data_IF_210493668617
#
_entry.id   IF_210493668617
#
_cell.length_a   1.000
_cell.length_b   1.000
_cell.length_c   1.000
_cell.angle_alpha   90.00
_cell.angle_beta   90.00
_cell.angle_gamma   90.00
#
_symmetry.space_group_name_H-M   'P 1'
#
loop_
_entity.id
_entity.type
_entity.pdbx_description
1 polymer ?
#
# COMPACT_ATOMS: atom_id res chain seq x y z
N UNK A 1 -5.52 14.83 -3.54
CA UNK A 1 -3.97 14.07 -2.89
C UNK A 1 -3.79 13.08 -2.79
N UNK A 2 -4.53 12.66 -1.86
CA UNK A 2 -4.52 10.71 -1.21
C UNK A 2 -4.73 9.78 -1.81
N UNK A 3 -5.77 10.30 -3.20
CA UNK A 3 -5.66 9.09 -4.26
C UNK A 3 -5.01 9.12 -5.36
N UNK A 4 -4.09 10.39 -5.61
CA UNK A 4 -2.97 10.55 -6.62
C UNK A 4 -1.84 9.63 -5.61
N UNK A 5 -2.03 9.63 -4.01
CA UNK A 5 -0.82 9.11 -3.42
C UNK A 5 -0.53 7.83 -3.31
N UNK A 6 -2.10 7.11 -3.09
CA UNK A 6 -2.61 5.36 -3.00
C UNK A 6 -1.90 5.02 -4.56
N UNK A 7 -2.59 5.94 -5.93
CA UNK A 7 -1.78 5.22 -7.21
C UNK A 7 -0.22 5.19 -7.32
N UNK A 8 -0.11 6.07 -6.78
CA UNK A 8 1.50 6.65 -6.98
C UNK A 8 2.17 5.38 -6.53
N UNK A 9 1.81 4.99 -4.61
CA UNK A 9 2.51 3.40 -4.11
C UNK A 9 2.05 2.32 -4.72
N UNK A 10 0.72 2.18 -5.59
CA UNK A 10 0.60 0.56 -6.51
C UNK A 10 1.51 0.74 -7.18
N UNK A 11 1.87 1.99 -7.71
CA UNK A 11 2.81 1.96 -9.16
C UNK A 11 4.17 1.77 -8.73
N UNK A 12 4.05 2.15 -7.49
CA UNK A 12 5.69 1.75 -7.02
C UNK A 12 5.53 -0.10 -6.60
N UNK A 13 4.87 -0.47 -5.95
CA UNK A 13 4.65 -1.34 -5.57
C UNK A 13 4.40 -2.40 -6.44
N UNK A 14 4.42 -1.89 -7.64
CA UNK A 14 4.65 -3.01 -8.86
C UNK A 14 5.72 -2.87 -10.07
N UNK A 15 6.40 -1.26 -9.73
CA UNK A 15 7.41 -1.61 -10.00
C UNK A 15 8.73 -2.07 -9.42
N UNK A 16 8.38 -2.26 -8.07
CA UNK A 16 9.59 -2.79 -7.24
C UNK A 16 9.28 -4.83 -7.60
N UNK A 17 7.99 -4.96 -7.43
CA UNK A 17 7.66 -6.12 -8.31
C UNK A 17 8.49 -6.73 -8.91
N UNK A 18 8.46 -6.00 -10.26
CA UNK A 18 9.09 -6.31 -11.39
C UNK A 18 10.41 -6.29 -11.29
N UNK A 19 11.04 -5.61 -10.30
CA UNK A 19 12.76 -5.37 -10.15
C UNK A 19 12.88 -6.55 -9.00
N UNK A 20 11.91 -6.92 -8.56
CA UNK A 20 12.38 -7.77 -7.57
C UNK A 20 12.14 -9.39 -8.92
N UNK A 21 11.43 -9.72 -9.43
CA UNK A 21 11.20 -10.68 -10.55
C UNK A 21 12.82 -11.27 -11.31
N UNK A 22 13.59 -10.34 -11.21
CA UNK A 22 15.25 -10.92 -11.34
C UNK A 22 15.22 -11.55 -10.20
N UNK A 23 14.89 -11.54 -9.08
CA UNK A 23 15.35 -12.38 -7.99
C UNK A 23 14.66 -13.42 -7.67
N UNK A 24 15.06 -15.17 -7.77
CA UNK A 24 14.21 -15.95 -7.45
C UNK A 24 13.28 -16.22 -5.84
N UNK A 25 13.57 -14.64 -5.25
CA UNK A 25 13.22 -15.37 -4.03
C UNK A 25 11.62 -15.12 -3.59
N UNK A 26 10.96 -16.02 -3.40
CA UNK A 26 9.38 -15.21 -3.54
C UNK A 26 9.10 -14.38 -2.12
N UNK A 27 9.66 -14.63 -0.74
CA UNK A 27 10.21 -14.50 0.14
C UNK A 27 9.53 -12.67 0.42
N UNK A 28 11.23 -11.81 -0.59
CA UNK A 28 11.18 -10.98 -1.09
C UNK A 28 9.96 -9.85 -1.47
N UNK A 29 9.25 -10.53 -1.53
CA UNK A 29 7.54 -9.61 -1.75
C UNK A 29 6.79 -9.99 -1.28
N UNK A 30 6.72 -10.52 -0.18
CA UNK A 30 5.44 -10.55 0.97
C UNK A 30 6.34 -9.29 2.18
N UNK A 31 7.72 -9.20 2.16
CA UNK A 31 8.16 -8.29 3.08
C UNK A 31 7.93 -6.66 2.42
N UNK A 32 8.16 -6.57 1.28
CA UNK A 32 7.46 -4.70 0.77
C UNK A 32 6.28 -5.12 1.00
N UNK A 33 5.12 -6.13 0.92
CA UNK A 33 4.08 -6.19 1.06
C UNK A 33 3.48 -5.83 2.83
N UNK A 34 4.55 -6.63 3.49
CA UNK A 34 4.51 -5.66 4.84
C UNK A 34 4.85 -5.12 5.06
N UNK A 35 5.84 -4.37 4.78
CA UNK A 35 6.23 -2.71 4.92
C UNK A 35 5.28 -1.81 4.76
N UNK A 36 4.73 -2.06 3.24
CA UNK A 36 3.63 -1.30 2.67
C UNK A 36 2.42 -1.33 3.17
N UNK A 37 1.87 -2.27 3.76
CA UNK A 37 0.92 -2.20 5.21
C UNK A 37 0.92 -1.59 6.24
N UNK A 38 2.29 -1.64 6.84
CA UNK A 38 2.67 -0.91 8.11
C UNK A 38 3.12 0.77 7.60
N UNK A 39 3.26 0.87 6.59
CA UNK A 39 3.00 2.19 5.64
C UNK A 39 1.52 2.84 5.89
N UNK A 40 0.68 2.09 5.52
CA UNK A 40 -0.49 2.55 5.36
C UNK A 40 -0.84 3.19 6.89
N UNK A 41 -0.53 2.03 7.44
CA UNK A 41 -1.08 2.24 8.97
C UNK A 41 -0.91 3.28 9.81
N UNK A 42 0.96 3.36 9.27
CA UNK A 42 1.21 4.36 10.43
C UNK A 42 1.89 5.39 9.88
N UNK A 43 2.25 5.47 8.60
CA UNK A 43 3.37 6.49 8.15
C UNK A 43 2.52 7.54 7.50
N UNK A 44 1.98 6.77 6.34
CA UNK A 44 1.16 7.52 5.44
C UNK A 44 -0.10 8.36 5.48
N UNK A 45 -0.91 7.93 6.62
CA UNK A 45 -2.05 8.86 7.25
C UNK A 45 -0.93 10.03 7.67
N UNK A 46 -0.04 9.85 8.13
CA UNK A 46 0.97 11.11 9.38
C UNK A 46 1.03 12.13 8.27
N UNK A 47 1.49 11.85 6.67
CA UNK A 47 1.99 12.61 5.78
C UNK A 47 0.71 13.91 5.25
N UNK A 48 -0.51 13.61 5.40
CA UNK A 48 -2.02 14.22 5.45
C UNK A 48 -2.63 14.97 6.36
N UNK A 49 -1.88 14.87 7.75
CA UNK A 49 -2.31 15.25 8.59
C UNK A 49 -2.52 17.00 8.58
N UNK A 50 -4.05 17.41 8.69
CA UNK A 50 -4.37 18.93 8.79
C UNK A 50 -3.96 19.68 10.07
N UNK A 51 -3.52 20.81 10.19
CA UNK A 51 -3.14 21.56 11.22
C UNK A 51 -4.27 20.97 12.56
N UNK A 52 -3.51 20.71 13.47
CA UNK A 52 -4.68 20.04 14.77
C UNK A 52 -4.93 20.83 15.65
N UNK A 53 -5.97 21.60 15.71
CA UNK A 53 -6.78 22.74 17.02
C UNK A 53 -7.48 21.88 17.87
N UNK A 54 -6.70 21.86 19.01
CA UNK A 54 -7.20 21.15 20.27
C UNK A 54 -8.68 21.40 20.37
N UNK A 55 -8.92 23.00 20.34
CA UNK A 55 -9.59 23.85 21.04
C UNK A 55 -10.92 23.66 19.43
N UNK A 56 -10.95 23.01 18.72
CA UNK A 56 -12.01 22.86 17.32
C UNK A 56 -12.99 21.98 17.94
N UNK A 57 -14.08 22.43 17.27
CA UNK A 57 -15.09 21.84 17.34
C UNK A 57 -15.45 20.06 17.28
N UNK A 58 -14.00 19.58 15.94
CA UNK A 58 -13.80 18.49 15.21
C UNK A 58 -12.59 17.71 15.92
N UNK A 59 -12.29 17.71 17.06
CA UNK A 59 -11.16 17.28 17.90
C UNK A 59 -11.17 16.06 17.23
N UNK A 60 -9.70 15.74 16.70
CA UNK A 60 -9.43 14.19 15.85
C UNK A 60 -10.07 13.92 15.03
N UNK A 61 -11.54 14.17 14.72
CA UNK A 61 -12.41 13.60 13.48
C UNK A 61 -11.87 13.60 12.40
N UNK A 62 -11.04 14.58 11.98
CA UNK A 62 -10.62 14.80 10.36
C UNK A 62 -8.68 13.73 10.25
N UNK A 63 -8.20 13.69 11.49
CA UNK A 63 -7.05 12.68 11.64
C UNK A 63 -7.81 11.35 11.09
N UNK A 64 -8.57 10.65 12.14
CA UNK A 64 -9.43 9.65 12.16
C UNK A 64 -9.62 8.82 10.39
N UNK A 65 -11.01 10.25 9.89
CA UNK A 65 -11.09 9.95 8.46
C UNK A 65 -9.50 9.82 7.91
N UNK A 66 -8.83 10.62 7.56
CA UNK A 66 -7.47 10.49 6.97
C UNK A 66 -6.94 8.83 7.41
N UNK A 67 -6.77 8.48 8.43
CA UNK A 67 -6.47 6.92 8.95
C UNK A 67 -7.33 5.92 8.30
N UNK A 68 -8.77 5.96 8.68
CA UNK A 68 -9.90 5.36 7.97
C UNK A 68 -10.11 4.94 6.56
N UNK A 69 -9.59 6.07 5.80
CA UNK A 69 -9.18 6.12 4.34
C UNK A 69 -8.32 5.76 3.64
N UNK A 70 -7.09 5.09 4.47
CA UNK A 70 -5.94 4.80 4.04
C UNK A 70 -6.11 2.86 4.56
N UNK A 71 -6.83 3.09 5.53
CA UNK A 71 -6.89 1.33 6.05
C UNK A 71 -8.48 1.16 4.79
N UNK A 72 -9.44 1.75 4.76
CA UNK A 72 -9.72 1.10 3.83
C UNK A 72 -9.88 1.10 2.03
N UNK A 73 -9.35 1.90 1.59
CA UNK A 73 -8.67 1.92 0.52
C UNK A 73 -7.26 1.45 0.18
N UNK A 74 -6.15 1.88 1.21
CA UNK A 74 -5.47 1.71 0.44
C UNK A 74 -4.83 0.49 0.81
N UNK A 75 -4.75 0.12 2.06
CA UNK A 75 -4.45 -1.32 2.55
C UNK A 75 -5.28 -2.50 1.38
N UNK A 76 -6.48 -2.70 1.21
CA UNK A 76 -6.42 -3.29 0.31
C UNK A 76 -6.47 -3.33 -1.49
N UNK A 77 -6.27 -2.28 -1.48
CA UNK A 77 -5.64 -2.45 -2.96
C UNK A 77 -4.23 -2.61 -3.03
N UNK A 78 -3.19 -2.61 -1.97
CA UNK A 78 -2.14 -2.97 -1.73
C UNK A 78 -1.72 -4.68 -2.09
N UNK A 79 -3.00 -5.06 -1.43
CA UNK A 79 -3.15 -6.39 -1.07
C UNK A 79 -4.33 -6.91 -2.61
N UNK A 80 -4.52 -6.52 -3.11
CA UNK A 80 -5.58 -6.96 -4.43
C UNK A 80 -3.99 -7.00 -5.18
N UNK A 81 -3.24 -5.85 -5.34
CA UNK A 81 -1.57 -5.57 -6.47
C UNK A 81 -0.83 -7.45 -6.33
N UNK A 82 -0.76 -7.16 -4.67
CA UNK A 82 0.07 -8.27 -4.37
C UNK A 82 -0.54 -10.02 -5.24
N UNK A 83 -1.88 -10.03 -4.85
CA UNK A 83 -2.57 -11.31 -4.91
C UNK A 83 -2.85 -11.43 -6.66
N UNK A 84 -3.08 -10.28 -7.09
CA UNK A 84 -2.84 -10.14 -8.69
C UNK A 84 -1.69 -10.98 -9.30
N UNK A 85 -0.18 -10.42 -9.09
CA UNK A 85 1.07 -10.48 -9.45
C UNK A 85 1.34 -12.11 -8.83
N UNK A 86 1.13 -12.22 -7.54
CA UNK A 86 1.33 -13.78 -7.52
C UNK A 86 0.56 -14.51 -8.38
N UNK A 87 -0.76 -14.56 -8.41
CA UNK A 87 -1.17 -15.73 -9.20
C UNK A 87 -0.72 -15.25 -10.62
N UNK A 88 -0.60 -14.31 -11.04
CA UNK A 88 0.35 -13.85 -12.15
C UNK A 88 1.09 -14.63 -12.81
N UNK A 89 2.39 -14.68 -11.72
CA UNK A 89 3.77 -15.45 -11.58
C UNK A 89 3.53 -16.91 -11.50
N UNK A 90 3.22 -17.39 -10.61
CA UNK A 90 2.45 -18.68 -10.60
C UNK A 90 1.81 -19.25 -12.33
N UNK A 91 1.24 -18.49 -13.06
CA UNK A 91 0.81 -18.54 -14.02
C UNK A 91 2.21 -18.64 -15.28
N UNK A 92 2.85 -17.92 -14.99
CA UNK A 92 4.27 -17.67 -15.86
C UNK A 92 5.20 -18.65 -15.88
N UNK A 93 5.02 -19.20 -14.46
CA UNK A 93 6.23 -20.29 -14.06
C UNK A 93 5.37 -21.60 -14.55
N UNK A 94 4.10 -21.88 -14.64
CA UNK A 94 3.64 -23.11 -15.26
C UNK A 94 3.46 -23.29 -16.68
N UNK A 95 3.52 -21.98 -17.46
CA UNK A 95 3.93 -21.69 -18.75
C UNK A 95 5.59 -22.04 -19.22
N UNK A 96 6.31 -22.57 -18.32
CA UNK A 96 7.58 -22.64 -18.92
C UNK A 96 8.20 -24.38 -18.32
N UNK A 97 7.53 -24.76 -18.61
CA UNK A 97 7.77 -26.35 -18.26
C UNK A 97 9.47 -26.51 -18.68
#
# INVERSE_FOLDING_TARGET
MIFLFLVLVLAVQWGIYLLLDRSQLPFRRWMVLIVLLIGHLLVFPRLFYLEYDPNGINCGMPILGIHLAFCIFGMPMTLLVHMIYYLNIKKRIKQNP
#
